data_IF_959495762409
#
_entry.id   IF_959495762409
#
_cell.length_a   1.000
_cell.length_b   1.000
_cell.length_c   1.000
_cell.angle_alpha   90.00
_cell.angle_beta   90.00
_cell.angle_gamma   90.00
#
_symmetry.space_group_name_H-M   'P 1'
#
loop_
_entity.id
_entity.type
_entity.pdbx_description
1 polymer ?
#
# COMPACT_ATOMS: atom_id res chain seq x y z
N UNK A 1 20.97 18.83 4.38
CA UNK A 1 21.11 18.19 5.15
C UNK A 1 21.02 16.76 4.59
N UNK A 2 22.22 16.21 6.07
CA UNK A 2 21.92 14.63 5.77
C UNK A 2 21.05 14.04 6.18
N UNK A 3 20.54 12.81 5.41
CA UNK A 3 19.27 12.21 4.94
C UNK A 3 19.18 10.82 5.19
N UNK A 4 18.60 9.99 5.78
CA UNK A 4 18.08 8.53 5.95
C UNK A 4 17.02 8.37 5.15
N UNK A 5 17.14 7.95 4.15
CA UNK A 5 15.76 7.33 3.64
C UNK A 5 15.29 5.65 4.15
N UNK A 6 13.96 5.24 4.55
CA UNK A 6 13.64 4.60 5.11
C UNK A 6 12.41 3.89 4.18
N UNK A 7 12.79 2.61 3.28
CA UNK A 7 11.82 2.12 2.26
C UNK A 7 12.29 0.96 2.16
N UNK A 8 11.35 0.03 1.36
CA UNK A 8 11.25 -1.42 1.01
C UNK A 8 10.42 -1.20 -0.80
N UNK A 9 9.85 -0.46 -0.67
CA UNK A 9 8.85 -0.15 -1.90
C UNK A 9 9.18 0.75 -3.06
N UNK A 10 9.09 -0.10 -4.32
CA UNK A 10 8.72 0.85 -5.38
C UNK A 10 8.54 1.90 -5.21
N UNK A 11 7.37 2.77 -4.67
CA UNK A 11 6.73 4.01 -4.22
C UNK A 11 7.92 4.81 -3.34
N UNK A 12 8.42 4.06 -2.42
CA UNK A 12 9.46 4.98 -1.72
C UNK A 12 10.60 4.94 -2.25
N UNK A 13 11.15 4.22 -3.01
CA UNK A 13 11.88 4.63 -3.98
C UNK A 13 11.62 5.35 -5.03
N UNK A 14 10.91 5.85 -5.88
CA UNK A 14 10.40 6.62 -6.59
C UNK A 14 10.57 8.22 -6.11
N UNK A 15 9.99 8.06 -4.66
CA UNK A 15 9.82 9.12 -4.04
C UNK A 15 11.40 9.65 -3.42
N UNK A 16 12.47 8.49 -2.65
CA UNK A 16 14.30 8.86 -2.60
C UNK A 16 14.69 9.75 -3.90
N UNK A 17 14.20 8.59 -5.01
CA UNK A 17 14.97 9.58 -6.47
C UNK A 17 14.32 10.98 -6.43
N UNK A 18 12.97 11.48 -6.43
CA UNK A 18 12.75 12.67 -6.73
C UNK A 18 12.97 13.06 -5.36
N UNK A 19 13.20 12.99 -4.38
CA UNK A 19 13.82 13.86 -2.83
C UNK A 19 15.46 14.27 -3.32
N UNK A 20 16.41 13.02 -4.19
CA UNK A 20 17.79 13.48 -4.68
C UNK A 20 17.31 14.39 -6.00
N UNK A 21 16.54 14.42 -6.83
CA UNK A 21 16.16 15.54 -7.42
C UNK A 21 16.43 16.98 -7.14
N UNK A 22 15.59 17.50 -6.06
CA UNK A 22 15.51 18.12 -5.50
C UNK A 22 16.55 18.86 -4.31
N UNK A 23 17.59 18.05 -4.20
CA UNK A 23 18.73 18.66 -3.19
C UNK A 23 18.80 17.74 -2.17
N UNK A 24 17.87 16.77 -1.79
CA UNK A 24 18.26 15.96 -0.11
C UNK A 24 19.42 15.04 -0.47
N UNK A 25 20.86 15.35 0.15
CA UNK A 25 21.84 14.42 0.68
C UNK A 25 21.56 13.25 1.42
N UNK A 26 21.00 12.25 0.92
CA UNK A 26 20.99 10.43 0.87
C UNK A 26 22.02 10.03 1.76
N UNK A 27 22.62 9.79 2.80
CA UNK A 27 23.87 9.38 3.47
C UNK A 27 23.57 7.95 3.78
N UNK A 28 22.16 7.59 4.15
CA UNK A 28 21.69 5.89 4.07
C UNK A 28 20.59 5.91 3.66
N UNK A 29 20.67 4.20 3.15
CA UNK A 29 19.09 3.64 2.74
C UNK A 29 18.99 2.86 3.40
N UNK A 30 17.76 2.55 4.12
CA UNK A 30 17.62 1.78 5.14
C UNK A 30 16.32 0.72 4.59
N UNK A 31 16.55 -0.50 4.17
CA UNK A 31 15.71 -1.37 3.45
C UNK A 31 15.59 -2.79 4.01
N UNK A 32 14.49 -4.17 3.77
CA UNK A 32 14.59 -5.13 4.03
C UNK A 32 15.86 -6.10 3.28
N UNK A 33 16.46 -6.82 4.31
CA UNK A 33 17.23 -7.78 3.55
C UNK A 33 17.08 -8.78 2.74
N UNK A 34 17.92 -9.24 1.70
CA UNK A 34 17.60 -10.63 1.18
C UNK A 34 16.62 -10.20 -0.55
N UNK A 35 16.25 -11.48 -0.80
CA UNK A 35 15.14 -11.58 -1.98
C UNK A 35 14.18 -11.06 -1.61
N UNK A 36 13.43 -10.22 -3.33
CA UNK A 36 12.29 -9.47 -3.36
C UNK A 36 11.12 -10.92 -2.75
N UNK A 37 10.03 -10.36 -1.92
CA UNK A 37 9.33 -11.97 -1.32
C UNK A 37 8.12 -11.05 -2.21
N UNK A 38 7.74 -11.99 -3.37
CA UNK A 38 6.28 -12.06 -3.85
C UNK A 38 5.23 -11.65 -3.16
N UNK A 39 4.75 -12.18 -2.11
CA UNK A 39 4.19 -11.85 -0.99
C UNK A 39 3.79 -10.60 -0.53
N UNK A 40 4.93 -9.67 -0.81
CA UNK A 40 5.21 -8.49 -0.09
C UNK A 40 5.02 -7.32 -1.41
N UNK A 41 3.51 -6.82 -0.82
CA UNK A 41 3.20 -5.48 -2.21
C UNK A 41 4.20 -5.10 -2.44
N UNK A 42 5.01 -4.43 -3.41
CA UNK A 42 5.46 -3.68 -4.46
C UNK A 42 7.28 -3.41 -3.77
N UNK A 43 7.69 -4.61 -3.15
CA UNK A 43 9.16 -4.91 -2.79
C UNK A 43 9.63 -4.31 -3.65
N UNK A 44 11.05 -3.64 -4.11
CA UNK A 44 11.92 -4.04 -4.87
C UNK A 44 13.09 -3.71 -3.76
N UNK A 45 14.44 -3.27 -4.69
CA UNK A 45 15.76 -3.31 -4.44
C UNK A 45 16.20 -2.09 -4.30
N UNK A 46 17.40 -1.42 -3.70
CA UNK A 46 17.67 -0.61 -3.08
C UNK A 46 19.24 -0.22 -3.34
N UNK A 47 19.89 -1.31 -3.40
CA UNK A 47 21.55 -1.42 -3.51
C UNK A 47 21.88 -0.80 -4.70
N UNK A 48 21.55 -0.50 -5.75
CA UNK A 48 21.62 0.15 -6.74
C UNK A 48 22.10 1.58 -6.95
N UNK A 49 20.95 2.06 -5.92
CA UNK A 49 20.49 3.34 -5.78
C UNK A 49 20.94 3.77 -4.73
N UNK A 50 21.56 3.09 -3.77
CA UNK A 50 22.74 3.29 -2.40
C UNK A 50 23.66 3.26 -3.27
N UNK A 51 24.06 2.21 -3.72
CA UNK A 51 25.87 2.72 -4.67
C UNK A 51 25.94 3.94 -5.12
N UNK A 52 24.78 4.50 -6.06
CA UNK A 52 24.79 4.93 -6.98
C UNK A 52 25.17 6.33 -6.30
N UNK A 53 25.02 6.52 -5.46
CA UNK A 53 24.74 7.75 -4.18
C UNK A 53 25.64 7.53 -2.91
N UNK A 54 26.30 6.77 -3.21
CA UNK A 54 27.41 6.62 -1.85
C UNK A 54 26.74 6.37 -0.73
N UNK A 55 25.76 5.95 -0.57
CA UNK A 55 24.62 6.20 0.74
C UNK A 55 25.21 4.87 1.28
N UNK A 56 24.82 4.73 3.01
CA UNK A 56 25.15 3.21 3.31
C UNK A 56 24.23 2.74 3.35
N UNK A 57 23.88 1.48 2.66
CA UNK A 57 22.74 0.84 2.44
C UNK A 57 22.56 -0.26 4.17
N UNK A 58 21.59 -0.10 5.38
CA UNK A 58 21.18 -0.31 6.01
C UNK A 58 20.04 -1.82 5.83
N UNK A 59 20.84 -3.20 5.65
CA UNK A 59 19.40 -3.95 5.75
C UNK A 59 19.03 -4.33 6.80
N UNK A 60 17.78 -4.39 7.13
CA UNK A 60 17.18 -4.69 8.91
C UNK A 60 15.25 -5.12 8.10
N UNK A 61 14.80 -6.15 9.60
CA UNK A 61 13.77 -6.54 9.27
C UNK A 61 12.98 -5.57 10.39
N UNK A 62 13.61 -5.15 11.64
CA UNK A 62 13.54 -4.29 12.33
C UNK A 62 14.12 -2.86 12.76
N UNK A 63 13.62 -2.05 12.25
CA UNK A 63 14.04 -0.89 12.45
C UNK A 63 14.35 0.24 13.34
N UNK A 64 13.64 -0.40 14.52
CA UNK A 64 14.27 -0.55 16.19
C UNK A 64 15.33 -0.87 16.68
N UNK A 65 16.10 -2.35 15.88
CA UNK A 65 16.68 -2.85 16.59
C UNK A 65 17.84 -1.70 16.92
N UNK A 66 18.60 -2.17 18.22
CA UNK A 66 20.02 -1.81 18.58
C UNK A 66 21.01 -1.27 17.26
N UNK A 67 21.21 -2.77 16.31
CA UNK A 67 22.47 -2.83 15.45
C UNK A 67 21.79 -1.64 14.45
N UNK A 68 20.63 -1.51 13.75
CA UNK A 68 19.64 -1.11 12.79
C UNK A 68 20.00 0.61 13.27
N UNK A 69 19.60 0.70 14.60
CA UNK A 69 20.07 2.36 15.10
C UNK A 69 21.29 3.22 15.30
N UNK A 70 22.28 2.17 15.73
CA UNK A 70 23.57 2.35 15.56
C UNK A 70 24.70 1.93 14.01
N UNK A 71 23.61 1.86 13.19
CA UNK A 71 24.30 1.88 11.66
C UNK A 71 23.74 3.29 11.38
N UNK A 72 22.58 3.39 11.80
CA UNK A 72 22.22 4.56 11.22
C UNK A 72 23.00 6.16 12.03
N UNK A 73 22.68 5.77 13.33
CA UNK A 73 24.24 7.00 14.00
C UNK A 73 25.03 7.39 13.54
N UNK A 74 26.11 6.03 12.76
CA UNK A 74 27.06 6.02 11.92
C UNK A 74 27.03 7.25 11.26
N UNK A 75 26.04 7.00 10.26
CA UNK A 75 25.88 8.41 9.14
C UNK A 75 25.31 9.84 9.03
N UNK A 76 25.10 10.09 10.97
CA UNK A 76 24.79 10.81 11.62
C UNK A 76 23.97 12.15 10.48
N UNK A 77 22.38 11.40 10.44
CA UNK A 77 21.13 11.93 10.43
C UNK A 77 20.94 13.22 10.76
N UNK A 78 20.69 14.42 9.52
CA UNK A 78 19.83 15.50 10.14
C UNK A 78 18.07 15.05 10.47
N UNK A 79 18.12 14.60 8.97
CA UNK A 79 16.29 14.27 8.61
C UNK A 79 16.22 13.02 7.93
N UNK A 80 15.20 12.36 8.62
CA UNK A 80 15.07 11.07 8.32
C UNK A 80 13.21 10.77 7.81
N UNK A 81 13.52 10.04 6.43
CA UNK A 81 12.06 10.06 5.87
C UNK A 81 11.60 8.49 5.74
N UNK A 82 10.49 7.86 6.27
CA UNK A 82 9.97 6.84 6.35
C UNK A 82 8.57 6.78 5.42
N UNK A 83 9.14 5.63 3.84
CA UNK A 83 8.15 5.92 3.09
C UNK A 83 7.86 4.45 3.02
N UNK A 84 6.76 4.23 2.64
CA UNK A 84 6.25 2.97 2.34
C UNK A 84 7.04 1.25 3.12
N UNK A 85 6.89 1.73 4.33
CA UNK A 85 7.67 1.33 5.72
C UNK A 85 6.36 0.94 6.31
N UNK A 86 6.29 -0.54 6.87
CA UNK A 86 5.38 -1.07 7.41
C UNK A 86 5.35 -1.27 9.18
N UNK A 87 6.59 -0.76 9.85
CA UNK A 87 6.55 -0.71 11.10
C UNK A 87 6.36 0.76 11.49
N UNK A 88 6.12 0.58 13.09
CA UNK A 88 6.05 2.10 13.50
C UNK A 88 8.02 2.15 13.88
N UNK A 89 8.21 3.84 13.84
CA UNK A 89 9.41 3.86 14.75
C UNK A 89 9.27 4.63 16.05
N UNK A 90 10.25 4.18 16.98
CA UNK A 90 9.83 4.12 17.89
C UNK A 90 11.34 5.67 18.39
N UNK A 91 10.76 6.11 19.45
CA UNK A 91 11.60 7.19 20.20
C UNK A 91 13.13 7.07 19.65
N UNK A 92 14.05 5.99 20.21
CA UNK A 92 15.19 5.92 19.86
C UNK A 92 15.47 6.03 18.37
N UNK A 93 14.80 6.04 17.38
CA UNK A 93 14.84 5.99 16.14
C UNK A 93 14.21 7.79 15.77
N UNK A 94 13.99 8.13 16.09
CA UNK A 94 13.40 9.47 16.42
C UNK A 94 14.49 10.45 16.17
N UNK A 95 15.26 10.10 17.65
CA UNK A 95 15.83 11.23 18.54
C UNK A 95 17.51 10.87 17.37
N UNK A 96 17.56 10.19 16.71
CA UNK A 96 19.08 10.55 15.42
C UNK A 96 18.72 11.36 14.52
N UNK A 97 17.98 11.90 13.78
CA UNK A 97 17.34 12.87 13.43
C UNK A 97 17.20 14.21 13.75
N UNK A 98 17.89 14.86 14.27
CA UNK A 98 17.29 16.70 14.74
C UNK A 98 16.60 17.25 14.29
N UNK A 99 16.13 17.29 12.94
CA UNK A 99 15.66 18.02 11.98
C UNK A 99 14.05 17.79 11.62
N UNK A 100 14.35 16.39 12.26
CA UNK A 100 13.16 15.24 12.61
C UNK A 100 12.97 14.25 11.47
N UNK A 101 11.81 13.69 11.88
CA UNK A 101 11.50 12.18 11.17
C UNK A 101 9.74 12.54 10.23
N UNK A 102 9.86 12.12 8.96
CA UNK A 102 9.13 12.57 8.17
C UNK A 102 8.74 11.57 7.72
N UNK A 103 7.03 10.93 7.39
CA UNK A 103 6.24 9.88 7.09
C UNK A 103 5.38 10.18 5.82
N UNK A 104 5.29 9.58 5.21
CA UNK A 104 4.14 9.98 4.13
C UNK A 104 2.68 8.59 3.76
N UNK A 105 1.63 8.96 4.08
CA UNK A 105 0.70 8.32 4.23
C UNK A 105 -0.61 7.94 2.89
N UNK A 106 -0.97 7.56 2.84
CA UNK A 106 -2.18 7.54 1.20
C UNK A 106 -3.09 7.28 1.58
N UNK A 107 -3.65 8.51 2.72
CA UNK A 107 -4.70 9.18 2.83
C UNK A 107 -4.77 10.69 3.21
N UNK A 108 -5.83 10.94 3.59
CA UNK A 108 -5.96 12.53 4.01
C UNK A 108 -6.13 12.24 5.60
N UNK A 109 -4.83 12.47 6.01
CA UNK A 109 -5.04 12.62 7.14
C UNK A 109 -5.81 14.09 8.03
N UNK A 110 -6.44 13.94 8.73
CA UNK A 110 -6.62 13.03 10.58
C UNK A 110 -7.61 11.76 10.16
N UNK A 111 -8.01 11.73 8.57
CA UNK A 111 -8.70 10.36 8.54
C UNK A 111 -8.35 9.21 8.02
N UNK A 112 -8.56 8.12 8.10
CA UNK A 112 -7.92 7.23 8.45
C UNK A 112 -6.43 6.55 7.89
N UNK A 113 -6.02 6.48 9.33
CA UNK A 113 -5.04 6.32 9.98
C UNK A 113 -4.63 4.93 9.81
N UNK A 114 -3.12 4.10 10.05
CA UNK A 114 -3.01 2.67 10.12
C UNK A 114 -2.68 2.10 8.97
N UNK A 115 -3.47 1.38 8.55
CA UNK A 115 -2.96 0.24 7.50
C UNK A 115 -3.49 -0.10 6.04
N UNK A 116 -3.79 -0.61 5.47
CA UNK A 116 -3.85 -1.09 4.07
C UNK A 116 -4.60 0.05 3.47
N UNK A 117 -4.39 1.02 3.69
CA UNK A 117 -4.95 2.45 2.96
C UNK A 117 -5.99 2.16 1.26
N UNK A 118 -5.10 1.45 0.39
CA UNK A 118 -5.52 1.57 -0.31
C UNK A 118 -6.79 0.48 -0.86
N UNK A 119 -6.48 -0.61 -0.31
CA UNK A 119 -7.89 -1.77 -0.12
C UNK A 119 -9.17 -1.00 0.61
N UNK A 120 -8.89 -0.50 1.79
CA UNK A 120 -9.89 0.27 2.39
C UNK A 120 -10.52 0.95 1.75
N UNK A 121 -9.96 2.26 0.99
CA UNK A 121 -10.13 3.59 0.37
C UNK A 121 -11.33 2.95 -0.81
N UNK A 122 -11.20 1.64 -1.10
CA UNK A 122 -11.70 0.87 -2.15
C UNK A 122 -13.24 0.59 -1.54
N UNK A 123 -12.97 -0.63 -0.90
CA UNK A 123 -13.50 -1.22 0.13
C UNK A 123 -14.78 -0.56 0.52
N UNK A 124 -14.64 0.73 1.06
CA UNK A 124 -15.25 1.77 1.99
C UNK A 124 -15.92 2.41 1.21
N UNK A 125 -16.20 2.64 -0.39
CA UNK A 125 -16.35 3.30 -1.25
C UNK A 125 -16.55 4.75 -2.03
N UNK A 126 -15.06 5.00 -1.05
CA UNK A 126 -14.22 6.41 -0.88
C UNK A 126 -14.45 6.75 -2.55
N UNK A 127 -14.75 8.32 -2.74
CA UNK A 127 -14.96 8.67 -3.93
C UNK A 127 -13.42 9.74 -4.10
N UNK A 128 -13.13 9.60 -2.89
CA UNK A 128 -11.45 10.19 -2.83
C UNK A 128 -10.40 9.48 -1.71
N UNK A 129 -9.27 10.23 -1.93
CA UNK A 129 -8.38 9.89 -0.84
C UNK A 129 -7.24 10.62 -0.98
N UNK A 130 -5.99 10.62 -0.66
CA UNK A 130 -4.80 11.52 -0.98
C UNK A 130 -3.67 10.76 -0.69
N UNK A 131 -2.49 11.62 -0.62
CA UNK A 131 -1.17 11.42 0.11
C UNK A 131 -1.06 12.48 1.45
N UNK A 132 -0.38 12.20 2.36
CA UNK A 132 -0.24 13.14 3.40
C UNK A 132 1.52 12.89 3.70
N UNK A 133 1.80 13.83 3.32
CA UNK A 133 3.42 14.25 4.20
C UNK A 133 3.22 14.81 5.75
N UNK A 134 3.71 14.26 6.81
CA UNK A 134 3.33 14.48 8.25
C UNK A 134 4.88 14.33 9.15
N UNK A 135 5.54 15.09 9.83
CA UNK A 135 6.07 14.52 10.87
C UNK A 135 5.60 13.87 11.66
N UNK A 136 6.73 13.17 12.15
CA UNK A 136 6.69 11.49 13.01
C UNK A 136 7.30 11.92 14.41
N UNK A 137 6.39 12.39 15.07
CA UNK A 137 7.10 12.67 16.60
C UNK A 137 7.13 12.01 17.61
N UNK A 138 5.77 10.19 17.78
CA UNK A 138 6.03 9.39 18.41
C UNK A 138 5.75 8.11 18.03
N UNK A 139 5.46 7.17 18.66
CA UNK A 139 5.18 5.83 18.48
C UNK A 139 3.95 6.05 17.85
N UNK A 140 2.79 6.84 18.00
CA UNK A 140 1.72 6.50 17.52
C UNK A 140 1.10 6.72 15.93
N UNK A 141 0.56 5.88 14.98
CA UNK A 141 0.70 5.87 13.74
C UNK A 141 -0.05 7.44 12.94
N UNK A 142 0.77 7.74 12.82
CA UNK A 142 0.11 8.50 11.57
C UNK A 142 -0.58 10.18 12.23
N UNK A 143 0.01 10.33 13.38
CA UNK A 143 -0.80 11.33 14.51
C UNK A 143 0.35 12.53 14.20
N UNK A 144 1.53 12.74 13.64
CA UNK A 144 2.26 14.39 13.93
C UNK A 144 1.98 15.55 12.72
N UNK A 145 1.86 16.25 13.39
CA UNK A 145 1.61 17.58 12.35
C UNK A 145 2.07 17.19 11.02
N UNK A 146 0.45 17.79 9.78
CA UNK A 146 1.09 17.43 8.59
C UNK A 146 1.60 18.70 7.90
N UNK A 147 2.41 18.05 7.37
CA UNK A 147 3.62 19.36 6.41
C UNK A 147 3.01 19.33 5.02
N UNK A 148 1.83 18.68 4.25
CA UNK A 148 1.27 18.99 3.10
C UNK A 148 0.32 17.60 2.51
N UNK A 149 -0.44 18.21 1.80
CA UNK A 149 -1.57 17.16 1.23
C UNK A 149 -1.90 16.97 -0.44
N UNK A 150 -2.24 16.29 -0.93
CA UNK A 150 -2.62 16.14 -2.49
C UNK A 150 -3.68 15.09 -2.00
N UNK A 151 -4.77 15.94 -2.91
CA UNK A 151 -6.18 14.77 -2.93
C UNK A 151 -5.83 13.97 -3.99
N UNK A 152 -6.35 13.09 -4.28
CA UNK A 152 -6.64 11.99 -5.68
C UNK A 152 -8.02 11.24 -5.76
N UNK A 153 -9.17 11.69 -6.41
CA UNK A 153 -9.85 11.20 -6.93
C UNK A 153 -9.93 9.34 -6.89
N UNK A 154 -10.81 8.93 -7.02
CA UNK A 154 -11.22 7.36 -6.80
C UNK A 154 -12.34 7.19 -7.91
N UNK A 155 -12.17 6.99 -9.10
CA UNK A 155 -13.34 6.58 -10.34
C UNK A 155 -14.20 5.34 -9.84
N UNK A 156 -15.36 5.14 -9.99
CA UNK A 156 -16.63 4.06 -9.52
C UNK A 156 -15.55 2.71 -9.92
N UNK A 157 -14.92 2.65 -11.46
CA UNK A 157 -14.53 1.35 -11.47
C UNK A 157 -12.36 1.00 -11.16
N UNK A 158 -12.55 2.36 -10.62
CA UNK A 158 -10.78 2.44 -10.01
C UNK A 158 -10.37 0.76 -9.51
N UNK A 159 -9.33 0.26 -9.76
CA UNK A 159 -8.30 -0.58 -9.17
C UNK A 159 -7.60 -0.68 -8.39
N UNK A 160 -6.95 -1.58 -7.39
CA UNK A 160 -6.04 -1.26 -6.39
C UNK A 160 -5.01 -0.83 -7.37
N UNK A 161 -4.46 -1.47 -8.17
CA UNK A 161 -3.05 -1.09 -9.14
C UNK A 161 -3.67 0.22 -10.12
N UNK A 162 -4.30 0.74 -10.55
CA UNK A 162 -4.19 2.12 -10.78
C UNK A 162 -4.38 2.91 -9.90
N UNK A 163 -5.13 2.77 -8.75
CA UNK A 163 -5.08 3.90 -7.00
C UNK A 163 -3.53 3.87 -6.92
N UNK A 164 -3.35 2.39 -6.74
CA UNK A 164 -1.31 2.71 -6.53
C UNK A 164 -0.34 3.73 -7.44
N UNK A 165 -0.69 3.27 -8.52
CA UNK A 165 0.28 4.20 -9.65
C UNK A 165 -0.13 5.82 -9.02
N UNK A 166 -1.39 6.12 -9.01
CA UNK A 166 -1.83 7.12 -9.07
C UNK A 166 -1.47 7.96 -7.60
N UNK A 167 -1.85 7.35 -6.59
CA UNK A 167 -1.21 7.78 -5.18
C UNK A 167 0.48 7.84 -4.88
N UNK A 168 1.50 6.59 -6.08
CA UNK A 168 2.36 7.37 -6.11
C UNK A 168 2.95 7.96 -6.52
N UNK A 169 2.73 8.79 -8.24
CA UNK A 169 2.59 9.93 -8.40
C UNK A 169 2.23 10.71 -7.97
N UNK A 170 1.30 11.15 -6.63
CA UNK A 170 1.26 12.11 -5.64
C UNK A 170 2.24 12.06 -4.86
N UNK A 171 2.97 11.01 -4.06
CA UNK A 171 3.84 10.78 -3.16
C UNK A 171 4.74 11.51 -3.76
N UNK A 172 5.24 11.44 -5.02
CA UNK A 172 6.40 11.64 -5.57
C UNK A 172 6.03 13.91 -5.55
N UNK A 173 4.98 13.85 -6.59
CA UNK A 173 4.55 15.52 -6.29
C UNK A 173 5.19 15.91 -4.95
N UNK A 174 4.33 15.55 -3.52
CA UNK A 174 4.35 15.83 -2.51
C UNK A 174 5.92 16.33 -2.35
N UNK A 175 6.73 15.27 -2.69
CA UNK A 175 8.21 15.17 -2.36
C UNK A 175 8.97 15.94 -3.06
N UNK A 176 8.62 16.53 -4.36
CA UNK A 176 9.39 17.36 -5.08
C UNK A 176 9.04 18.80 -4.38
N UNK A 177 7.30 19.59 -4.01
CA UNK A 177 6.97 20.53 -3.83
C UNK A 177 7.65 20.51 -1.97
N UNK A 178 7.91 19.53 -1.04
CA UNK A 178 8.12 20.08 0.46
C UNK A 178 9.48 19.50 1.00
N UNK A 179 10.05 18.77 0.25
CA UNK A 179 11.62 18.62 0.48
C UNK A 179 12.46 19.56 0.62
N UNK A 180 11.95 20.26 -0.58
CA UNK A 180 13.40 21.59 -0.70
C UNK A 180 12.66 22.43 0.52
N UNK A 181 11.55 22.63 1.14
CA UNK A 181 11.03 23.42 2.57
C UNK A 181 11.21 23.16 3.32
N UNK A 182 11.37 21.71 3.30
CA UNK A 182 11.96 20.99 4.78
C UNK A 182 13.07 21.17 4.87
N UNK A 183 14.62 21.05 3.94
CA UNK A 183 15.99 21.50 4.25
C UNK A 183 16.14 22.33 3.97
N UNK A 184 15.22 23.72 3.37
CA UNK A 184 15.49 25.03 4.25
C UNK A 184 14.32 25.55 5.57
N UNK A 185 13.91 24.45 5.89
CA UNK A 185 13.45 24.68 7.33
C UNK A 185 12.33 25.61 7.58
N UNK A 186 11.56 25.98 6.19
CA UNK A 186 10.42 26.93 5.70
C UNK A 186 8.66 26.02 5.42
N UNK A 187 9.07 24.91 5.28
CA UNK A 187 7.69 23.65 5.54
C UNK A 187 6.90 24.37 7.12
N UNK A 188 5.76 24.19 6.09
CA UNK A 188 4.25 24.42 6.86
C UNK A 188 4.39 23.17 8.14
N UNK A 189 3.69 23.06 9.61
CA UNK A 189 3.40 22.51 10.30
C UNK A 189 2.24 23.03 10.81
N UNK A 190 0.88 21.72 10.41
CA UNK A 190 -0.27 21.90 10.85
C UNK A 190 -0.65 20.96 11.69
N UNK A 191 -1.31 21.13 13.03
CA UNK A 191 -1.30 19.95 13.81
C UNK A 191 -2.94 19.45 13.59
N UNK A 192 -2.58 18.30 13.32
CA UNK A 192 -3.94 17.42 13.04
C UNK A 192 -5.27 17.31 14.24
N UNK A 193 -6.77 17.58 14.32
CA UNK A 193 -7.90 17.68 14.58
C UNK A 193 -8.01 16.08 15.16
N UNK A 194 -8.15 15.69 16.41
CA UNK A 194 -8.03 14.23 16.88
C UNK A 194 -9.42 13.97 16.99
N UNK A 195 -10.11 14.80 17.14
CA UNK A 195 -11.73 14.92 16.40
C UNK A 195 -12.09 14.47 14.97
N UNK A 196 -11.25 14.61 14.18
CA UNK A 196 -11.98 14.09 13.20
C UNK A 196 -10.54 12.52 12.80
N UNK A 197 -10.28 12.16 13.45
CA UNK A 197 -9.35 10.85 13.30
C UNK A 197 -9.88 9.88 13.06
N UNK A 198 -9.70 8.76 11.94
CA UNK A 198 -10.36 7.75 12.13
C UNK A 198 -9.42 6.66 12.17
N UNK A 199 -9.37 5.51 11.93
CA UNK A 199 -8.19 4.30 11.60
C UNK A 199 -8.80 3.29 10.88
N UNK A 200 -8.08 2.25 10.56
CA UNK A 200 -8.02 1.21 9.44
C UNK A 200 -6.94 0.20 9.70
N UNK A 201 -7.65 -1.13 10.08
CA UNK A 201 -6.94 -2.23 10.73
C UNK A 201 -5.91 -2.81 9.40
N UNK A 202 -5.18 -3.13 10.13
CA UNK A 202 -4.23 -4.28 8.86
C UNK A 202 -5.13 -4.95 8.17
N UNK A 203 -4.46 -5.39 6.82
CA UNK A 203 -5.32 -6.64 6.48
C UNK A 203 -3.75 -7.57 6.18
N UNK A 204 -3.97 -9.13 5.75
CA UNK A 204 -3.29 -10.21 5.57
C UNK A 204 -3.67 -10.86 4.43
N UNK A 205 -3.06 -11.82 3.74
CA UNK A 205 -3.33 -12.44 2.09
C UNK A 205 -4.61 -13.23 2.60
N UNK A 206 -4.89 -13.82 3.59
CA UNK A 206 -5.73 -14.44 4.29
C UNK A 206 -7.04 -13.81 3.94
N UNK A 207 -7.49 -12.32 4.40
CA UNK A 207 -8.21 -11.31 4.04
C UNK A 207 -8.90 -11.38 2.84
N UNK A 208 -8.10 -11.99 1.95
CA UNK A 208 -8.97 -12.08 0.37
C UNK A 208 -9.80 -13.11 0.29
N UNK A 209 -10.06 -14.18 1.06
CA UNK A 209 -10.87 -15.20 0.57
C UNK A 209 -12.42 -14.46 0.35
N UNK A 210 -13.09 -15.07 -0.67
CA UNK A 210 -13.85 -14.73 -1.42
C UNK A 210 -15.35 -15.42 -0.68
N UNK A 211 -15.97 -14.69 0.14
CA UNK A 211 -17.97 -15.23 0.76
C UNK A 211 -18.26 -14.95 -0.43
N UNK A 212 -19.23 -16.15 -1.22
CA UNK A 212 -19.94 -16.30 -2.32
C UNK A 212 -21.40 -15.94 -2.05
N UNK A 213 -21.72 -16.22 -0.81
CA UNK A 213 -23.02 -15.78 -0.04
C UNK A 213 -23.30 -14.11 -0.06
N UNK A 214 -22.16 -13.39 -0.44
CA UNK A 214 -22.31 -11.88 -0.63
C UNK A 214 -22.98 -11.81 -2.05
N UNK A 215 -23.20 -10.47 -2.34
CA UNK A 215 -23.68 -9.83 -3.64
C UNK A 215 -22.93 -9.49 -4.79
N UNK A 216 -22.92 -10.10 -5.92
CA UNK A 216 -21.82 -9.65 -6.96
C UNK A 216 -21.30 -7.95 -6.74
N UNK A 217 -21.88 -6.98 -6.84
CA UNK A 217 -21.34 -5.36 -7.06
C UNK A 217 -20.49 -5.36 -5.47
N UNK A 218 -20.69 -6.17 -4.32
CA UNK A 218 -19.71 -5.90 -3.57
C UNK A 218 -18.76 -6.92 -3.88
N UNK A 219 -18.51 -8.05 -4.14
CA UNK A 219 -17.34 -9.13 -4.61
C UNK A 219 -16.51 -8.35 -5.80
N UNK A 220 -17.28 -7.86 -6.55
CA UNK A 220 -16.93 -6.90 -7.48
C UNK A 220 -15.60 -5.62 -6.97
N UNK A 221 -15.91 -4.99 -6.48
CA UNK A 221 -15.25 -4.05 -5.12
C UNK A 221 -14.17 -5.18 -4.26
N UNK A 222 -14.63 -6.05 -3.99
CA UNK A 222 -13.51 -7.11 -3.11
C UNK A 222 -12.36 -7.66 -4.26
N UNK A 223 -12.75 -7.75 -5.41
CA UNK A 223 -11.27 -8.27 -6.16
C UNK A 223 -10.63 -7.29 -6.45
N UNK A 224 -11.35 -5.67 -7.41
CA UNK A 224 -10.82 -4.84 -7.75
C UNK A 224 -10.14 -3.70 -6.60
N UNK A 225 -10.23 -4.07 -5.01
CA UNK A 225 -9.09 -3.52 -4.09
C UNK A 225 -8.47 -4.12 -3.68
N UNK A 226 -7.96 -5.49 -4.21
CA UNK A 226 -6.95 -6.30 -4.00
C UNK A 226 -6.53 -7.05 -4.60
N UNK A 227 -6.95 -6.42 -5.94
CA UNK A 227 -5.79 -6.96 -7.42
C UNK A 227 -4.08 -6.29 -6.84
N UNK A 228 -3.33 -6.73 -8.28
CA UNK A 228 -1.91 -6.17 -7.88
C UNK A 228 -2.01 -4.66 -7.82
N UNK A 229 -0.99 -4.37 -6.75
CA UNK A 229 0.21 -5.22 -6.23
C UNK A 229 0.10 -5.98 -5.17
N UNK A 230 -1.60 -6.04 -4.99
CA UNK A 230 -1.52 -6.86 -3.59
C UNK A 230 -2.06 -8.44 -3.88
N UNK A 231 -2.04 -9.79 -2.88
CA UNK A 231 -1.73 -10.55 -3.01
C UNK A 231 -3.63 -11.57 -4.09
N UNK A 232 -4.18 -10.51 -4.67
CA UNK A 232 -5.59 -11.04 -4.52
C UNK A 232 -6.75 -11.28 -4.24
N UNK A 233 -7.63 -11.34 -4.59
CA UNK A 233 -8.90 -12.28 -3.93
C UNK A 233 -8.72 -13.25 -4.27
N UNK A 234 -9.05 -14.09 -3.40
CA UNK A 234 -9.02 -15.87 -3.37
C UNK A 234 -10.34 -16.60 -3.02
N UNK A 235 -10.35 -17.96 -4.08
CA UNK A 235 -11.78 -18.81 -3.53
C UNK A 235 -10.42 -20.19 -3.94
N UNK A 236 -11.37 -21.38 -3.39
CA UNK A 236 -10.81 -22.68 -3.73
C UNK A 236 -11.33 -23.64 -4.51
N UNK A 237 -11.37 -24.53 -5.35
CA UNK A 237 -11.56 -25.24 -6.25
C UNK A 237 -11.55 -26.26 -5.53
N UNK A 238 -11.97 -27.43 -4.55
CA UNK A 238 -11.29 -28.65 -3.88
C UNK A 238 -10.20 -28.10 -3.03
N UNK A 239 -8.69 -28.45 -2.91
CA UNK A 239 -7.74 -28.30 -2.21
C UNK A 239 -6.87 -26.97 -3.13
N UNK A 240 -7.17 -26.86 -4.63
CA UNK A 240 -6.61 -26.02 -5.29
C UNK A 240 -7.07 -24.27 -5.00
N UNK A 241 -5.99 -23.54 -4.52
CA UNK A 241 -6.00 -22.01 -4.49
C UNK A 241 -6.69 -21.48 -6.27
N UNK A 242 -7.45 -20.49 -5.88
CA UNK A 242 -8.22 -19.59 -7.57
C UNK A 242 -7.73 -18.69 -7.31
N UNK A 243 -7.10 -17.98 -7.55
CA UNK A 243 -6.64 -15.83 -7.44
C UNK A 243 -7.62 -15.55 -7.99
N UNK A 244 -8.22 -14.25 -8.11
CA UNK A 244 -9.06 -13.97 -8.58
C UNK A 244 -8.46 -12.57 -9.19
N UNK A 245 -7.94 -12.13 -10.04
CA UNK A 245 -7.24 -10.89 -10.64
C UNK A 245 -8.57 -9.67 -11.47
N UNK A 246 -9.24 -10.17 -11.78
CA UNK A 246 -10.58 -9.51 -12.85
C UNK A 246 -11.97 -10.01 -12.73
N UNK A 247 -12.94 -9.16 -12.11
CA UNK A 247 -14.16 -10.26 -12.41
C UNK A 247 -15.38 -8.47 -12.41
N UNK A 248 -16.27 -8.75 -13.01
CA UNK A 248 -17.23 -7.84 -13.69
C UNK A 248 -18.64 -8.94 -12.76
N UNK A 249 -19.78 -7.80 -12.13
CA UNK A 249 -21.21 -8.67 -11.94
C UNK A 249 -21.90 -8.61 -13.31
N UNK A 250 -22.64 -9.41 -13.02
CA UNK A 250 -23.68 -9.87 -14.62
C UNK A 250 -25.02 -10.02 -13.47
N UNK A 251 -26.08 -9.89 -14.55
CA UNK A 251 -27.52 -10.58 -13.69
C UNK A 251 -27.72 -11.93 -14.12
N UNK A 252 -28.01 -12.86 -13.44
CA UNK A 252 -28.21 -14.29 -13.83
C UNK A 252 -29.85 -14.36 -14.41
N UNK A 253 -29.86 -15.15 -15.33
CA UNK A 253 -31.35 -15.41 -15.40
C UNK A 253 -31.98 -16.62 -14.92
N UNK A 254 -31.43 -17.29 -13.69
CA UNK A 254 -31.88 -18.21 -12.78
C UNK A 254 -30.76 -18.12 -11.70
N UNK A 255 -31.69 -18.43 -10.32
CA UNK A 255 -30.86 -18.65 -9.14
C UNK A 255 -30.45 -19.81 -9.18
N UNK A 256 -28.74 -20.08 -8.24
CA UNK A 256 -27.81 -21.50 -8.20
C UNK A 256 -27.68 -20.87 -7.10
N UNK A 257 -26.83 -22.18 -5.96
CA UNK A 257 -26.23 -22.04 -4.90
C UNK A 257 -25.17 -21.26 -4.84
N UNK A 258 -24.72 -20.32 -4.13
CA UNK A 258 -23.96 -19.48 -4.15
C UNK A 258 -22.19 -20.05 -4.38
N UNK A 259 -21.43 -19.46 -5.02
CA UNK A 259 -20.21 -20.66 -5.68
C UNK A 259 -19.66 -21.07 -7.03
N UNK A 260 -21.37 -21.88 -6.99
CA UNK A 260 -21.57 -22.32 -8.13
C UNK A 260 -21.19 -22.12 -9.70
N UNK A 261 -20.61 -22.68 -10.64
CA UNK A 261 -20.23 -22.11 -11.84
C UNK A 261 -21.21 -22.24 -12.67
N UNK A 262 -22.03 -21.57 -13.36
CA UNK A 262 -23.12 -21.43 -13.67
C UNK A 262 -23.11 -21.51 -15.44
N UNK A 263 -22.31 -20.76 -15.84
CA UNK A 263 -21.61 -20.84 -17.18
C UNK A 263 -20.41 -20.51 -17.03
N UNK A 264 -19.70 -21.15 -18.62
CA UNK A 264 -18.14 -20.75 -18.88
C UNK A 264 -18.43 -19.50 -20.10
N UNK A 265 -18.55 -18.31 -20.10
CA UNK A 265 -18.71 -17.55 -21.39
C UNK A 265 -17.33 -17.27 -21.81
N UNK A 266 -17.09 -16.95 -23.06
CA UNK A 266 -15.50 -16.15 -23.51
C UNK A 266 -14.94 -15.71 -22.83
N UNK A 267 -15.23 -14.82 -21.63
CA UNK A 267 -14.66 -13.89 -20.89
C UNK A 267 -14.28 -14.52 -19.73
N UNK A 268 -14.64 -16.19 -19.41
CA UNK A 268 -14.58 -16.73 -18.33
C UNK A 268 -15.47 -17.13 -18.02
N UNK A 269 -15.14 -18.18 -16.43
CA UNK A 269 -16.23 -18.79 -15.87
C UNK A 269 -17.41 -17.66 -15.19
N UNK A 270 -18.50 -17.97 -15.19
CA UNK A 270 -19.63 -16.95 -14.16
C UNK A 270 -20.24 -17.63 -13.10
N UNK A 271 -19.98 -17.14 -11.82
CA UNK A 271 -20.40 -17.76 -10.44
C UNK A 271 -21.35 -17.13 -9.93
N UNK A 272 -22.51 -17.84 -10.01
CA UNK A 272 -23.19 -17.60 -8.70
C UNK A 272 -22.86 -16.97 -7.25
N UNK A 273 -23.44 -15.79 -7.23
CA UNK A 273 -23.34 -15.11 -5.94
C UNK A 273 -24.25 -15.24 -5.02
N UNK A 274 -24.73 -14.50 -3.60
CA UNK A 274 -25.66 -14.15 -3.25
C UNK A 274 -26.88 -13.25 -3.49
N UNK A 275 -26.60 -12.71 -4.59
CA UNK A 275 -27.36 -11.98 -5.15
C UNK A 275 -26.66 -11.56 -6.30
N UNK A 276 -27.21 -12.27 -7.88
CA UNK A 276 -26.38 -11.83 -9.02
C UNK A 276 -25.08 -13.11 -9.12
N UNK A 277 -24.69 -12.61 -10.25
CA UNK A 277 -23.28 -13.39 -10.61
C UNK A 277 -21.99 -12.79 -10.75
N UNK A 278 -20.88 -12.94 -10.61
CA UNK A 278 -19.81 -13.37 -10.78
C UNK A 278 -18.99 -13.34 -12.11
N UNK A 279 -18.57 -12.46 -13.31
CA UNK A 279 -17.71 -12.99 -14.41
C UNK A 279 -16.59 -12.83 -13.83
N UNK A 280 -15.30 -14.19 -14.12
CA UNK A 280 -14.10 -14.53 -13.70
C UNK A 280 -13.30 -14.24 -14.69
N UNK A 281 -12.92 -13.02 -15.09
CA UNK A 281 -11.84 -12.28 -16.37
C UNK A 281 -10.29 -12.70 -16.09
N UNK A 282 -9.92 -12.53 -14.76
CA UNK A 282 -8.81 -13.11 -15.15
C UNK A 282 -8.55 -13.86 -13.83
N UNK A 283 -8.31 -15.21 -13.75
CA UNK A 283 -8.26 -15.80 -13.13
C UNK A 283 -6.35 -16.48 -12.68
N UNK A 284 -5.87 -16.74 -11.90
CA UNK A 284 -4.68 -18.12 -11.33
C UNK A 284 -5.22 -18.79 -10.76
N UNK A 285 -4.70 -20.13 -11.31
CA UNK A 285 -4.80 -21.33 -10.68
C UNK A 285 -3.90 -22.20 -10.97
N UNK A 286 -3.61 -23.33 -10.23
CA UNK A 286 -3.19 -24.97 -10.39
C UNK A 286 -4.21 -26.27 -11.15
N UNK A 287 -5.38 -25.60 -10.52
CA UNK A 287 -6.88 -26.41 -10.34
C UNK A 287 -7.25 -26.63 -11.77
N UNK A 288 -7.73 -27.99 -11.96
CA UNK A 288 -7.88 -28.64 -13.45
C UNK A 288 -9.25 -27.41 -13.84
N UNK A 289 -9.97 -27.76 -15.22
CA UNK A 289 -11.08 -26.99 -15.66
C UNK A 289 -11.88 -26.83 -14.86
N UNK A 290 -12.30 -24.99 -14.60
CA UNK A 290 -13.91 -25.03 -13.85
C UNK A 290 -14.89 -25.10 -14.53
N UNK A 291 -15.48 -26.09 -14.93
CA UNK A 291 -16.60 -26.38 -15.51
C UNK A 291 -17.59 -25.95 -14.53
N UNK A 292 -19.25 -25.86 -15.97
CA UNK A 292 -20.38 -25.70 -15.42
C UNK A 292 -20.78 -26.78 -14.45
N UNK A 293 -21.37 -26.14 -13.30
CA UNK A 293 -22.05 -26.70 -12.14
C UNK A 293 -21.02 -27.54 -11.14
N UNK A 294 -19.15 -27.37 -11.05
CA UNK A 294 -18.53 -26.74 -10.39
C UNK A 294 -18.75 -26.10 -9.36
N UNK A 295 -17.97 -26.09 -8.04
CA UNK A 295 -18.29 -25.28 -6.88
C UNK A 295 -17.32 -24.78 -6.51
N UNK A 296 -17.09 -23.37 -6.05
CA UNK A 296 -16.09 -22.73 -5.35
C UNK A 296 -16.17 -22.35 -4.04
N UNK A 297 -15.34 -22.69 -3.16
CA UNK A 297 -15.46 -21.99 -1.74
C UNK A 297 -14.76 -22.90 -0.97
#
# INVERSE_FOLDING_TARGET
MRTVWVSFDTMGRDCLEAAVEVGAEIVGVVTLPGPIDPDRSGQCAFDDVAARLGAALIETRDVNALETLNAIRKVEPELAFVVGWSQLVHDPFIALAREGVFGMHPTLLPRHRGRAPIPWAILSGLARTGVTLFEIVDSTADSGAIVGQVEVEIAPDETATSLFARLAHAHVQLVRELVPQLLSRSAPRSRQDPGRASSWPKRVPADGIIDWETRAPYLYDWVRAQTRPYPGAFTYFGDDKVIVWEARPVELAAEAPAGTIVDVSADGPVVACGEGGLVLEEIQTEAGELAVGARLG
#
